data_IF_960713020917
#
_entry.id   IF_960713020917
#
_cell.length_a   1.000
_cell.length_b   1.000
_cell.length_c   1.000
_cell.angle_alpha   90.00
_cell.angle_beta   90.00
_cell.angle_gamma   90.00
#
_symmetry.space_group_name_H-M   'P 1'
#
loop_
_entity.id
_entity.type
_entity.pdbx_description
1 polymer ?
#
# COMPACT_ATOMS: atom_id res chain seq x y z
N UNK A 1 32.70 -27.61 -10.12
CA UNK A 1 32.04 -26.49 -10.68
C UNK A 1 30.38 -26.63 -10.91
N UNK A 2 30.35 -26.69 -9.47
CA UNK A 2 28.55 -26.50 -9.34
C UNK A 2 27.89 -25.68 -9.57
N UNK A 3 27.69 -25.50 -10.64
CA UNK A 3 26.40 -24.94 -11.39
C UNK A 3 24.81 -24.33 -10.19
N UNK A 4 24.74 -22.94 -9.87
CA UNK A 4 23.70 -23.00 -8.94
C UNK A 4 22.64 -22.32 -10.04
N UNK A 5 22.09 -23.17 -10.47
CA UNK A 5 20.95 -22.54 -11.24
C UNK A 5 19.68 -22.99 -10.62
N UNK A 6 19.29 -22.57 -9.30
CA UNK A 6 17.99 -22.60 -9.24
C UNK A 6 17.49 -21.28 -9.63
N UNK A 7 16.79 -21.94 -11.25
CA UNK A 7 15.78 -20.62 -11.48
C UNK A 7 14.93 -20.49 -10.63
N UNK A 8 15.25 -19.11 -9.57
CA UNK A 8 14.21 -18.54 -8.58
C UNK A 8 12.98 -18.18 -9.34
N UNK A 9 11.84 -19.01 -9.53
CA UNK A 9 10.67 -17.85 -9.96
C UNK A 9 10.56 -16.77 -9.95
N UNK A 10 10.95 -15.84 -10.66
CA UNK A 10 10.47 -14.26 -10.75
C UNK A 10 8.97 -13.68 -11.54
N UNK A 11 8.46 -12.98 -10.99
CA UNK A 11 7.08 -12.31 -11.38
C UNK A 11 7.88 -11.19 -12.63
N UNK A 12 6.61 -11.16 -13.49
CA UNK A 12 6.28 -9.97 -14.40
C UNK A 12 7.03 -8.52 -13.71
N UNK A 13 7.10 -8.55 -12.53
CA UNK A 13 8.00 -7.01 -12.03
C UNK A 13 9.32 -7.29 -11.83
N UNK A 14 9.93 -8.46 -11.56
CA UNK A 14 11.44 -8.72 -11.61
C UNK A 14 11.48 -8.99 -10.03
N UNK A 15 10.67 -9.32 -9.64
CA UNK A 15 10.67 -9.58 -8.21
C UNK A 15 10.61 -11.02 -7.51
N UNK A 16 11.36 -12.09 -7.11
CA UNK A 16 11.34 -13.28 -6.51
C UNK A 16 10.39 -13.61 -6.12
N UNK A 17 9.35 -14.59 -6.32
CA UNK A 17 8.26 -15.53 -6.00
C UNK A 17 8.61 -16.18 -4.64
N UNK A 18 8.40 -16.21 -3.56
CA UNK A 18 8.49 -17.19 -2.33
C UNK A 18 7.52 -17.68 -2.03
N UNK A 19 7.56 -18.89 -0.92
CA UNK A 19 6.65 -19.93 -0.79
C UNK A 19 5.36 -19.02 0.18
N UNK A 20 5.74 -17.73 0.96
CA UNK A 20 4.91 -17.24 1.88
C UNK A 20 4.01 -16.74 1.73
N UNK A 21 2.80 -16.87 2.03
CA UNK A 21 1.30 -16.67 1.71
C UNK A 21 0.65 -15.55 2.59
N UNK A 22 1.70 -14.85 3.49
CA UNK A 22 1.48 -13.77 3.99
C UNK A 22 1.17 -12.70 2.98
N UNK A 23 0.19 -11.69 3.41
CA UNK A 23 -0.54 -10.93 2.70
C UNK A 23 -0.98 -9.79 3.17
N UNK A 24 -0.65 -9.13 4.30
CA UNK A 24 -1.43 -7.32 4.57
C UNK A 24 -0.58 -6.47 4.28
N UNK A 25 -0.76 -5.31 4.50
CA UNK A 25 -0.23 -4.13 4.73
C UNK A 25 0.01 -4.10 6.52
N UNK A 26 1.24 -3.30 6.70
CA UNK A 26 2.04 -3.36 7.90
C UNK A 26 1.69 -2.00 8.44
N UNK A 27 2.06 -0.92 7.48
CA UNK A 27 1.74 0.22 7.75
C UNK A 27 1.58 1.21 6.56
N UNK A 28 0.33 2.56 6.53
CA UNK A 28 0.57 3.14 5.73
C UNK A 28 0.24 4.66 5.82
N UNK A 29 1.60 5.18 5.34
CA UNK A 29 2.11 6.74 4.99
C UNK A 29 1.51 7.24 4.07
N UNK A 30 1.12 8.82 4.35
CA UNK A 30 0.22 9.29 3.41
C UNK A 30 1.39 10.89 3.55
N UNK A 31 2.08 11.29 2.42
CA UNK A 31 2.89 11.88 2.23
C UNK A 31 2.24 13.25 1.06
N UNK A 32 2.28 14.69 1.66
CA UNK A 32 2.22 15.92 0.67
C UNK A 32 2.94 16.01 -0.40
N UNK A 33 2.97 17.29 -1.00
CA UNK A 33 3.66 17.47 -1.87
C UNK A 33 5.22 18.00 -1.62
N UNK A 34 5.26 18.46 -0.16
CA UNK A 34 6.44 18.51 0.34
C UNK A 34 7.28 17.36 1.04
N UNK A 35 6.70 16.14 0.76
CA UNK A 35 7.20 14.77 0.73
C UNK A 35 6.74 14.44 2.79
N UNK A 36 6.71 15.41 3.57
CA UNK A 36 6.17 15.32 4.67
C UNK A 36 4.80 14.14 4.88
N UNK A 37 4.47 13.81 6.27
CA UNK A 37 3.37 13.57 7.10
C UNK A 37 2.39 14.14 6.68
N UNK A 38 1.05 13.84 6.01
CA UNK A 38 0.11 14.82 5.98
C UNK A 38 -0.76 14.22 7.20
N UNK A 39 -0.48 13.01 7.65
CA UNK A 39 -1.45 12.26 8.39
C UNK A 39 -1.36 12.92 9.91
N UNK A 40 -2.83 13.30 10.68
CA UNK A 40 -2.67 13.68 11.80
C UNK A 40 -2.67 12.48 13.25
N UNK A 41 -2.86 11.45 12.70
CA UNK A 41 -2.46 10.07 13.73
C UNK A 41 -1.76 8.95 12.82
N UNK A 42 -1.99 8.07 13.80
CA UNK A 42 -1.67 6.33 12.90
C UNK A 42 -2.37 6.11 12.00
N UNK A 43 -2.26 5.54 11.09
CA UNK A 43 -3.79 4.80 10.36
C UNK A 43 -4.02 3.74 11.22
N UNK A 44 -5.49 3.41 11.15
CA UNK A 44 -6.07 2.34 11.44
C UNK A 44 -5.91 1.01 10.26
N UNK A 45 -5.60 0.21 10.47
CA UNK A 45 -5.36 -1.08 9.35
C UNK A 45 -5.76 -1.99 9.79
N UNK A 46 -7.07 -2.34 9.40
CA UNK A 46 -8.08 -3.60 9.27
C UNK A 46 -7.50 -5.16 8.20
N UNK A 47 -6.47 -5.72 8.86
CA UNK A 47 -6.27 -6.73 8.23
C UNK A 47 -6.99 -7.97 7.60
N UNK A 48 -8.54 -8.01 8.42
CA UNK A 48 -9.20 -9.22 8.53
C UNK A 48 -10.31 -8.28 7.25
N UNK A 49 -10.97 -7.28 7.73
CA UNK A 49 -11.61 -6.11 6.94
C UNK A 49 -11.22 -5.60 5.48
N UNK A 50 -9.94 -5.76 5.47
CA UNK A 50 -9.09 -5.21 4.03
C UNK A 50 -9.01 -3.74 3.91
N UNK A 51 -9.29 -2.85 4.95
CA UNK A 51 -9.45 -1.45 5.19
C UNK A 51 -8.80 -0.73 6.03
N UNK A 52 -8.27 0.25 5.62
CA UNK A 52 -7.01 1.57 6.19
C UNK A 52 -8.00 2.72 6.28
N UNK A 53 -8.08 3.06 7.64
CA UNK A 53 -8.43 4.63 7.79
C UNK A 53 -7.34 5.28 7.76
N UNK A 54 -7.24 6.29 7.66
CA UNK A 54 -6.22 7.50 7.33
C UNK A 54 -6.97 8.71 7.54
N UNK A 55 -6.36 9.86 9.20
CA UNK A 55 -7.07 10.99 8.93
C UNK A 55 -6.12 11.50 8.62
N UNK A 56 -6.29 12.69 8.59
CA UNK A 56 -5.20 13.57 7.79
C UNK A 56 -5.23 15.42 7.85
N UNK A 57 -4.34 16.15 8.44
CA UNK A 57 -4.26 17.69 8.76
C UNK A 57 -5.48 18.59 8.41
N UNK A 58 -6.57 18.75 8.91
CA UNK A 58 -7.04 20.11 7.78
C UNK A 58 -6.33 21.01 6.81
N UNK A 59 -6.61 21.04 5.40
CA UNK A 59 -6.08 22.04 4.63
C UNK A 59 -5.29 21.24 3.38
N UNK A 60 -4.74 19.85 3.71
CA UNK A 60 -3.80 18.66 2.78
C UNK A 60 -4.59 19.08 1.45
N UNK A 61 -3.93 19.29 0.70
CA UNK A 61 -3.81 19.38 -0.54
C UNK A 61 -3.80 17.56 -1.61
N UNK A 62 -5.42 17.09 -1.15
CA UNK A 62 -5.35 15.42 -0.99
C UNK A 62 -5.19 15.31 -2.71
N UNK A 63 -4.95 16.64 -3.70
CA UNK A 63 -4.82 15.92 -4.77
C UNK A 63 -3.51 15.42 -5.28
N UNK A 64 -2.61 15.80 -4.83
CA UNK A 64 -1.20 15.90 -5.13
C UNK A 64 -0.26 15.13 -3.88
N UNK A 65 -1.04 13.83 -3.36
CA UNK A 65 -0.72 13.12 -2.44
C UNK A 65 0.62 12.22 -3.02
N UNK A 66 1.46 11.49 -1.87
CA UNK A 66 2.40 10.16 -2.15
C UNK A 66 1.98 9.31 -1.04
N UNK A 67 1.12 8.52 -1.39
CA UNK A 67 0.50 7.56 -0.50
C UNK A 67 1.91 6.09 -0.38
N UNK A 68 2.23 6.07 0.85
CA UNK A 68 3.31 5.12 0.74
C UNK A 68 3.01 3.51 1.80
N UNK A 69 3.02 2.38 0.97
CA UNK A 69 2.58 1.35 1.71
C UNK A 69 4.02 0.35 1.79
N UNK A 70 4.06 -0.13 3.64
CA UNK A 70 4.75 -1.17 3.97
C UNK A 70 4.06 -2.33 3.68
N UNK A 71 4.49 -3.21 3.36
CA UNK A 71 3.82 -4.42 3.13
C UNK A 71 4.85 -5.46 4.53
N UNK A 72 3.60 -6.50 4.13
CA UNK A 72 4.85 -7.48 5.00
C UNK A 72 6.07 -8.12 3.81
N UNK A 73 6.69 -8.91 3.92
CA UNK A 73 8.15 -8.86 3.56
C UNK A 73 7.38 -10.29 2.07
N UNK A 74 8.29 -9.92 1.08
CA UNK A 74 8.01 -10.59 -0.16
C UNK A 74 6.66 -9.91 -1.10
N UNK A 75 6.19 -9.47 -0.09
CA UNK A 75 4.69 -8.72 -0.58
C UNK A 75 4.67 -7.83 -1.82
N UNK A 76 3.88 -7.81 -2.75
CA UNK A 76 3.77 -6.33 -3.77
C UNK A 76 2.37 -5.73 -3.79
N UNK A 77 2.56 -4.55 -4.34
CA UNK A 77 1.06 -3.78 -4.36
C UNK A 77 0.96 -3.84 -6.20
N UNK A 78 -0.52 -3.84 -6.45
CA UNK A 78 -1.43 -3.49 -7.84
C UNK A 78 -2.40 -3.04 -7.44
N UNK A 79 -2.09 -2.06 -8.27
CA UNK A 79 -1.39 -1.45 -9.22
C UNK A 79 -0.27 -0.88 -8.11
N UNK A 80 1.10 -0.73 -9.07
CA UNK A 80 1.90 -0.01 -8.45
C UNK A 80 1.78 1.56 -8.33
N UNK A 81 2.10 2.00 -7.15
CA UNK A 81 1.94 3.83 -7.11
C UNK A 81 3.39 4.32 -7.84
N UNK A 82 3.30 4.45 -8.73
CA UNK A 82 4.54 5.48 -9.47
C UNK A 82 4.68 7.08 -9.46
N UNK A 83 3.58 7.16 -9.02
CA UNK A 83 3.94 8.87 -8.07
C UNK A 83 2.35 9.57 -7.50
N UNK A 84 2.59 11.11 -7.86
CA UNK A 84 1.21 11.30 -7.13
C UNK A 84 0.13 10.44 -7.18
N UNK A 85 -1.11 10.85 -6.46
CA UNK A 85 -2.16 9.91 -6.23
C UNK A 85 -3.69 10.85 -5.84
N UNK A 86 -4.72 11.09 -6.61
CA UNK A 86 -5.64 12.35 -6.17
C UNK A 86 -6.66 11.64 -4.92
N UNK A 87 -6.44 11.83 -3.72
CA UNK A 87 -7.51 10.93 -2.73
C UNK A 87 -8.45 12.54 -2.73
N UNK A 88 -8.61 13.12 -3.40
CA UNK A 88 -9.59 14.25 -3.11
C UNK A 88 -11.10 13.74 -2.90
N UNK A 89 -11.40 12.87 -3.53
CA UNK A 89 -12.99 12.08 -3.77
C UNK A 89 -12.73 11.24 -2.20
N UNK A 90 -13.17 11.82 -1.02
CA UNK A 90 -13.85 11.30 0.11
C UNK A 90 -14.61 10.09 -0.14
N UNK A 91 -15.36 10.43 -1.11
CA UNK A 91 -16.60 9.44 -1.52
C UNK A 91 -16.46 8.09 -1.75
N UNK A 92 -15.22 7.78 -2.62
CA UNK A 92 -14.76 6.59 -3.39
C UNK A 92 -13.38 6.50 -2.69
N UNK A 93 -13.66 5.38 -1.92
CA UNK A 93 -11.82 4.94 -1.32
C UNK A 93 -11.34 4.34 -2.49
N UNK A 94 -10.00 4.65 -2.72
CA UNK A 94 -9.30 4.22 -3.34
C UNK A 94 -8.97 2.53 -2.80
N UNK A 95 -8.99 1.68 -4.08
CA UNK A 95 -8.23 0.20 -3.87
C UNK A 95 -6.97 0.08 -4.39
N UNK A 96 -6.28 -0.77 -3.52
CA UNK A 96 -5.05 -1.04 -3.90
C UNK A 96 -4.87 -3.08 -3.43
N UNK A 97 -4.57 -3.66 -3.92
CA UNK A 97 -4.52 -5.24 -4.05
C UNK A 97 -2.80 -5.51 -3.44
N UNK A 98 -3.35 -5.95 -2.25
CA UNK A 98 -1.33 -6.65 -2.21
C UNK A 98 -1.95 -8.22 -2.51
N UNK A 99 -0.44 -8.48 -3.46
CA UNK A 99 -0.10 -9.78 -4.05
C UNK A 99 0.69 -10.32 -2.87
N UNK A 100 0.51 -11.62 -1.88
CA UNK A 100 1.64 -12.32 -1.40
C UNK A 100 2.60 -12.74 -1.97
N UNK A 101 4.13 -12.98 -0.99
CA UNK A 101 5.13 -13.23 -1.93
C UNK A 101 4.73 -14.74 -3.11
N UNK A 102 3.77 -15.64 -2.68
CA UNK A 102 3.78 -16.78 -3.65
C UNK A 102 2.72 -16.31 -4.38
N UNK A 103 2.22 -15.53 -4.31
CA UNK A 103 1.55 -14.69 -5.86
C UNK A 103 -0.19 -15.43 -5.95
N UNK A 104 -0.58 -16.31 -4.88
CA UNK A 104 -1.82 -17.23 -4.99
C UNK A 104 -2.45 -16.67 -3.85
N UNK A 105 -2.55 -15.43 -2.65
CA UNK A 105 -2.92 -15.00 -1.88
C UNK A 105 -2.81 -13.42 -2.38
N UNK A 106 -4.44 -12.42 -2.64
CA UNK A 106 -4.28 -11.43 -2.77
C UNK A 106 -5.59 -11.02 -1.86
N UNK A 107 -5.39 -9.37 -2.00
CA UNK A 107 -6.20 -9.08 -0.41
C UNK A 107 -6.29 -7.44 -1.13
N UNK A 108 -7.73 -7.27 -1.46
CA UNK A 108 -7.81 -5.35 -2.04
C UNK A 108 -7.85 -4.95 -0.60
N UNK A 109 -7.09 -3.84 -0.40
CA UNK A 109 -7.43 -2.96 0.67
C UNK A 109 -8.09 -1.92 0.57
N UNK A 110 -9.10 -1.09 0.62
CA UNK A 110 -9.79 -0.56 0.99
C UNK A 110 -9.45 1.28 1.72
N UNK A 111 -8.78 2.03 1.31
CA UNK A 111 -8.22 3.49 2.05
C UNK A 111 -9.63 4.21 2.01
N UNK A 112 -9.61 4.27 3.23
CA UNK A 112 -10.87 5.97 3.28
C UNK A 112 -9.72 6.86 4.31
N UNK A 113 -10.10 8.34 3.51
CA UNK A 113 -9.11 9.39 4.05
C UNK A 113 -10.75 9.39 4.98
N UNK A 114 -9.99 10.39 6.27
CA UNK A 114 -10.96 11.89 6.78
C UNK A 114 -10.31 12.73 7.23
N UNK A 115 -10.99 13.95 6.94
CA UNK A 115 -9.98 15.21 7.30
C UNK A 115 -10.17 15.41 8.86
N UNK A 116 -9.05 15.99 9.67
CA UNK A 116 -9.70 16.38 11.22
C UNK A 116 -10.44 17.48 11.05
N UNK A 117 -11.07 17.24 11.96
CA UNK A 117 -12.19 18.59 12.26
C UNK A 117 -11.18 19.23 13.16
N UNK A 118 -11.32 20.65 13.15
CA UNK A 118 -10.62 22.20 14.21
C UNK A 118 -11.26 21.63 15.75
#
# INVERSE_FOLDING_TARGET
>A
MVACRKETPIDEDGLLITERAECFVSNFELLGTDHLTVRSKNPEIDTVACTIQCEVLFGTDLKNVYPQFTLVTDAKLDPKITGKTDFSDLSQPKTYTVVSGNRKVRKAYKIFITVKTP
#
